data_IF_586869627354
#
_entry.id   IF_586869627354
#
_cell.length_a   1.000
_cell.length_b   1.000
_cell.length_c   1.000
_cell.angle_alpha   90.00
_cell.angle_beta   90.00
_cell.angle_gamma   90.00
#
_symmetry.space_group_name_H-M   'P 1'
#
loop_
_entity.id
_entity.type
_entity.pdbx_description
1 polymer ?
#
# COMPACT_ATOMS: atom_id res chain seq x y z
N UNK A 1 1.87 1.38 26.97
CA UNK A 1 2.29 3.30 27.30
C UNK A 1 2.56 3.74 26.14
N UNK A 2 1.97 3.71 25.23
CA UNK A 2 2.38 4.89 23.83
C UNK A 2 3.26 5.95 24.55
N UNK A 3 4.63 5.93 23.15
CA UNK A 3 5.25 7.13 23.57
C UNK A 3 4.94 8.22 22.91
N UNK A 4 5.22 9.43 23.23
CA UNK A 4 4.99 10.70 23.33
C UNK A 4 5.00 11.10 21.79
N UNK A 5 6.20 9.88 21.16
CA UNK A 5 6.53 10.53 19.77
C UNK A 5 5.00 9.56 18.73
N UNK A 6 4.65 8.21 19.31
CA UNK A 6 3.63 7.44 18.62
C UNK A 6 2.17 8.38 18.34
N UNK A 7 2.01 8.89 19.83
CA UNK A 7 0.95 10.01 19.91
C UNK A 7 0.86 11.13 19.02
N UNK A 8 2.21 11.73 18.75
CA UNK A 8 2.06 12.71 18.06
C UNK A 8 1.91 11.91 16.27
N UNK A 9 2.39 11.09 16.05
CA UNK A 9 2.46 10.47 14.85
C UNK A 9 0.67 10.53 14.24
N UNK A 10 0.05 9.56 15.24
CA UNK A 10 -1.12 9.40 15.23
C UNK A 10 -2.08 10.80 15.05
N UNK A 11 -1.82 11.71 15.87
CA UNK A 11 -2.92 12.46 15.48
C UNK A 11 -2.53 13.43 14.01
N UNK A 12 -0.96 13.68 13.23
CA UNK A 12 -0.68 13.74 12.20
C UNK A 12 -1.23 13.10 11.33
N UNK A 13 -1.68 11.60 11.38
CA UNK A 13 -1.88 10.81 10.18
C UNK A 13 -3.58 11.03 10.71
N UNK A 14 -4.74 11.02 11.65
CA UNK A 14 -6.28 11.74 11.45
C UNK A 14 -6.07 12.71 11.01
N UNK A 15 -5.50 14.04 11.24
CA UNK A 15 -5.61 15.37 10.73
C UNK A 15 -5.07 15.47 9.18
N UNK A 16 -4.75 14.51 8.57
CA UNK A 16 -4.70 14.59 7.34
C UNK A 16 -5.77 13.46 6.47
N UNK A 17 -5.90 12.17 7.25
CA UNK A 17 -7.26 11.33 6.46
C UNK A 17 -8.27 12.47 6.58
N UNK A 18 -8.31 13.19 7.68
CA UNK A 18 -9.77 14.41 7.89
C UNK A 18 -9.53 15.36 6.50
N UNK A 19 -8.42 15.84 6.50
CA UNK A 19 -8.21 17.08 5.35
C UNK A 19 -8.51 16.33 3.62
N UNK A 20 -7.90 14.91 3.86
CA UNK A 20 -8.16 14.41 2.25
C UNK A 20 -9.52 13.74 1.90
N UNK A 21 -10.70 13.99 3.31
CA UNK A 21 -11.96 13.75 3.55
C UNK A 21 -11.84 12.25 2.81
N UNK A 22 -10.93 11.24 3.62
CA UNK A 22 -11.62 10.30 3.40
C UNK A 22 -11.93 8.99 4.56
N UNK A 23 -12.81 8.63 3.93
CA UNK A 23 -13.78 7.57 4.67
C UNK A 23 -12.93 6.31 5.07
N UNK A 24 -13.56 5.55 6.47
CA UNK A 24 -13.01 4.55 6.80
C UNK A 24 -13.13 3.55 5.36
N UNK A 25 -13.91 3.17 4.67
CA UNK A 25 -14.31 2.19 4.04
C UNK A 25 -13.47 2.28 2.77
N UNK A 26 -13.00 3.66 2.35
CA UNK A 26 -12.21 4.17 1.21
C UNK A 26 -10.68 4.06 1.50
N UNK A 27 -10.19 4.05 3.04
CA UNK A 27 -8.67 3.64 3.62
C UNK A 27 -8.59 2.24 3.82
N UNK A 28 -9.93 1.48 4.23
CA UNK A 28 -9.92 -0.05 4.54
C UNK A 28 -9.56 -0.83 3.04
N UNK A 29 -10.44 -0.22 1.89
CA UNK A 29 -10.42 -0.29 0.29
C UNK A 29 -8.86 -0.56 -0.23
N UNK A 30 -7.78 0.76 0.04
CA UNK A 30 -7.32 1.04 -0.15
C UNK A 30 -5.57 -0.02 0.53
N UNK A 31 -5.99 -0.13 1.80
CA UNK A 31 -5.29 -0.95 2.56
C UNK A 31 -5.34 -2.25 1.73
N UNK A 32 -6.35 -2.92 1.59
CA UNK A 32 -6.21 -4.13 0.37
C UNK A 32 -5.81 -4.52 -0.44
N UNK A 33 -5.66 -2.93 -1.13
CA UNK A 33 -4.73 -3.61 -2.33
C UNK A 33 -3.44 -3.05 -2.53
N UNK A 34 -2.55 -2.65 -1.55
CA UNK A 34 -1.36 -2.38 -1.61
C UNK A 34 -1.60 -3.64 -0.73
N UNK A 35 -2.25 -4.56 0.29
CA UNK A 35 -1.83 -6.16 0.49
C UNK A 35 -2.11 -6.88 -0.65
N UNK A 36 -3.08 -6.77 -1.37
CA UNK A 36 -2.67 -7.56 -2.47
C UNK A 36 -1.67 -7.49 -3.56
N UNK A 37 -1.43 -6.38 -4.15
CA UNK A 37 -0.07 -6.12 -4.73
C UNK A 37 0.80 -6.89 -4.02
N UNK A 38 1.26 -6.68 -2.95
CA UNK A 38 2.24 -7.24 -2.13
C UNK A 38 2.26 -8.39 -2.30
N UNK A 39 1.20 -9.25 -1.72
CA UNK A 39 0.90 -11.01 -1.87
C UNK A 39 0.96 -11.36 -3.23
N UNK A 40 0.58 -10.33 -4.51
CA UNK A 40 0.93 -10.79 -5.73
C UNK A 40 2.71 -10.46 -6.19
N UNK A 41 3.42 -9.84 -6.03
CA UNK A 41 4.82 -9.38 -5.81
C UNK A 41 5.65 -10.70 -5.50
N UNK A 42 4.96 -10.90 -4.20
CA UNK A 42 5.63 -11.92 -3.60
C UNK A 42 5.75 -13.33 -3.89
N UNK A 43 3.99 -13.64 -4.50
CA UNK A 43 4.05 -14.86 -5.33
C UNK A 43 5.20 -14.98 -6.40
N UNK A 44 4.84 -13.68 -7.20
CA UNK A 44 5.88 -13.87 -8.43
C UNK A 44 7.25 -14.03 -8.60
N UNK A 45 8.05 -13.55 -7.25
CA UNK A 45 9.70 -13.96 -6.48
C UNK A 45 9.58 -15.18 -6.18
N UNK A 46 8.66 -16.03 -5.59
CA UNK A 46 8.59 -17.09 -5.66
C UNK A 46 8.63 -17.99 -7.17
N UNK A 47 7.93 -17.91 -7.34
CA UNK A 47 8.29 -18.59 -8.95
C UNK A 47 9.07 -18.19 -9.86
N UNK A 48 10.17 -16.93 -9.89
CA UNK A 48 10.96 -16.40 -10.50
C UNK A 48 12.10 -17.45 -9.75
N UNK A 49 12.25 -17.66 -8.65
CA UNK A 49 12.96 -18.03 -7.95
C UNK A 49 13.29 -19.62 -7.61
N UNK A 50 11.99 -20.38 -8.16
CA UNK A 50 11.81 -21.57 -8.62
C UNK A 50 11.87 -21.44 -10.13
N UNK A 51 12.35 -20.91 -10.59
CA UNK A 51 12.43 -21.24 -12.15
C UNK A 51 11.56 -21.63 -13.23
N UNK A 52 9.98 -21.48 -12.25
CA UNK A 52 8.85 -21.76 -12.78
C UNK A 52 7.91 -20.87 -13.85
N UNK A 53 8.60 -19.04 -13.22
CA UNK A 53 8.23 -17.70 -14.42
C UNK A 53 9.90 -17.47 -15.02
N UNK A 54 9.31 -17.69 -16.28
CA UNK A 54 10.57 -17.33 -17.38
C UNK A 54 10.22 -16.02 -17.65
N UNK A 55 11.56 -15.61 -17.71
CA UNK A 55 11.98 -13.81 -18.16
C UNK A 55 12.30 -13.12 -17.10
N UNK A 56 12.62 -11.72 -17.32
CA UNK A 56 12.91 -10.45 -16.21
C UNK A 56 11.27 -10.15 -15.81
N UNK A 57 11.26 -10.36 -14.30
CA UNK A 57 10.06 -9.66 -13.66
C UNK A 57 11.07 -8.16 -13.26
N UNK A 58 10.21 -6.92 -13.21
CA UNK A 58 10.39 -6.03 -12.17
C UNK A 58 9.72 -6.07 -11.09
N UNK A 59 9.99 -6.70 -10.24
CA UNK A 59 9.49 -6.25 -8.77
C UNK A 59 9.10 -5.12 -8.28
N UNK A 60 8.12 -5.06 -7.57
CA UNK A 60 7.17 -3.70 -7.72
C UNK A 60 7.04 -3.22 -6.22
N UNK A 61 7.72 -4.60 -5.58
CA UNK A 61 7.74 -4.92 -3.99
C UNK A 61 8.24 -3.57 -3.33
N UNK A 62 7.26 -2.94 -2.27
CA UNK A 62 8.02 -1.82 -1.44
C UNK A 62 7.31 -0.28 -1.95
N UNK A 63 6.60 -0.31 -3.17
CA UNK A 63 6.04 1.10 -3.83
C UNK A 63 4.50 0.59 -4.13
N UNK A 64 3.85 -0.28 -3.09
CA UNK A 64 2.78 -0.44 -3.47
C UNK A 64 1.43 0.93 -3.20
N UNK A 65 1.77 1.70 -2.04
CA UNK A 65 1.38 2.61 -1.99
C UNK A 65 1.56 3.79 -2.86
N UNK A 66 2.67 3.84 -3.43
CA UNK A 66 2.53 4.70 -4.85
C UNK A 66 1.28 4.72 -5.74
N UNK A 67 1.16 2.95 -6.37
CA UNK A 67 0.53 2.95 -7.17
C UNK A 67 -1.14 3.19 -6.58
N UNK A 68 -0.94 2.28 -5.30
CA UNK A 68 -2.40 2.86 -5.01
C UNK A 68 -2.92 4.34 -4.88
N UNK A 69 -2.01 5.05 -4.12
CA UNK A 69 -2.44 6.49 -3.94
C UNK A 69 -2.73 7.22 -5.42
N UNK A 70 -1.92 6.96 -5.82
CA UNK A 70 -1.78 7.60 -7.41
C UNK A 70 -3.00 6.96 -8.48
N UNK A 71 -3.79 6.51 -8.65
CA UNK A 71 -4.74 5.34 -8.79
C UNK A 71 -5.94 6.03 -8.36
N UNK A 72 -5.82 6.35 -6.94
CA UNK A 72 -7.50 6.89 -6.20
C UNK A 72 -7.51 8.30 -6.51
N UNK A 73 -6.00 8.74 -6.60
CA UNK A 73 -6.33 10.38 -6.97
C UNK A 73 -6.82 10.86 -8.38
N UNK A 74 -6.89 9.87 -8.85
CA UNK A 74 -7.53 9.96 -10.47
C UNK A 74 -8.84 10.53 -10.60
N UNK A 75 -9.38 11.41 -11.37
CA UNK A 75 -10.91 11.85 -11.72
C UNK A 75 -11.19 11.75 -13.23
N UNK A 76 -12.16 10.81 -13.21
CA UNK A 76 -12.85 10.93 -14.63
C UNK A 76 -13.32 12.64 -15.13
#
# INVERSE_FOLDING_TARGET
>A
MATTETIRTMEQISALIEEQELSKEQLVAMLRQVLEIRALEDNIADLLNKAVLRGASHLYAGEEAVAVGAVAALRD
#
